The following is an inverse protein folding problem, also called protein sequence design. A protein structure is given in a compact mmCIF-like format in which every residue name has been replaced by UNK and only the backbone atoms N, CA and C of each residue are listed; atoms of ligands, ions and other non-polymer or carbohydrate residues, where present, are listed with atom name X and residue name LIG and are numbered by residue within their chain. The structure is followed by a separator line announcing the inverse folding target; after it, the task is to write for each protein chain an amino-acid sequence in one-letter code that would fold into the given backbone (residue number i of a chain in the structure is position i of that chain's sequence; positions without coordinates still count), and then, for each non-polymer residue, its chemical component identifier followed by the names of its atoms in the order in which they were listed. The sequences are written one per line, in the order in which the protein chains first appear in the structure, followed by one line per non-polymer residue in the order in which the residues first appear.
data_IF_286904373173
#
_entry.id   IF_286904373173
#
_cell.length_a   1.000
_cell.length_b   1.000
_cell.length_c   1.000
_cell.angle_alpha   90.00
_cell.angle_beta   90.00
_cell.angle_gamma   90.00
#
_symmetry.space_group_name_H-M   'P 1'
#
loop_
_entity.id
_entity.type
_entity.pdbx_description
1 polymer ?
#
# COMPACT_ATOMS: atom_id res chain seq x y z
N UNK A 1 19.51 -11.18 49.46
CA UNK A 1 18.57 -10.01 48.74
C UNK A 1 19.83 -9.45 47.58
N UNK A 2 21.08 -8.47 47.87
CA UNK A 2 22.01 -8.19 47.42
C UNK A 2 22.52 -8.54 45.86
N UNK A 3 23.00 -10.26 46.19
CA UNK A 3 23.54 -10.87 44.99
C UNK A 3 22.18 -11.26 44.09
N UNK A 4 21.01 -11.43 44.42
CA UNK A 4 19.98 -12.00 43.34
C UNK A 4 19.93 -10.38 42.85
N UNK A 5 19.61 -9.28 43.38
CA UNK A 5 19.32 -8.31 42.34
C UNK A 5 20.75 -8.04 41.44
N UNK A 6 21.60 -7.60 41.54
CA UNK A 6 23.41 -7.95 40.54
C UNK A 6 22.59 -8.76 39.56
N UNK A 7 22.73 -10.20 39.74
CA UNK A 7 22.16 -10.99 38.64
C UNK A 7 21.28 -10.30 38.20
N UNK A 8 20.05 -10.02 38.35
CA UNK A 8 18.95 -9.35 37.55
C UNK A 8 19.42 -8.16 36.73
N UNK A 9 20.01 -7.51 37.57
CA UNK A 9 20.28 -6.25 36.62
C UNK A 9 21.41 -6.60 35.43
N UNK A 10 22.86 -7.14 36.01
CA UNK A 10 23.16 -7.70 34.78
C UNK A 10 22.79 -8.54 34.34
N UNK A 11 21.60 -9.24 34.15
CA UNK A 11 20.91 -9.92 32.78
C UNK A 11 20.22 -9.36 32.10
N UNK A 12 19.23 -7.50 32.65
CA UNK A 12 18.58 -7.11 31.60
C UNK A 12 19.43 -6.34 30.97
N UNK A 13 21.08 -5.83 31.10
CA UNK A 13 22.00 -4.98 30.09
C UNK A 13 22.05 -5.99 29.26
N UNK A 14 22.63 -7.56 29.48
CA UNK A 14 22.86 -8.48 28.71
C UNK A 14 21.71 -8.82 27.57
N UNK A 15 20.47 -8.38 28.00
CA UNK A 15 19.23 -8.01 27.02
C UNK A 15 19.07 -6.90 26.17
N UNK A 16 19.92 -5.60 27.07
CA UNK A 16 19.51 -5.03 25.70
C UNK A 16 20.59 -4.57 24.94
N UNK A 17 21.93 -5.13 25.57
CA UNK A 17 22.93 -4.99 24.77
C UNK A 17 22.52 -6.03 23.40
N UNK A 18 21.63 -7.51 23.50
CA UNK A 18 21.37 -8.30 22.44
C UNK A 18 20.38 -7.81 21.87
N UNK A 19 19.41 -6.88 21.97
CA UNK A 19 18.59 -6.05 21.36
C UNK A 19 19.30 -4.66 20.34
N UNK A 20 19.78 -4.06 21.10
CA UNK A 20 20.83 -3.51 20.42
C UNK A 20 21.31 -3.71 19.32
N UNK A 21 22.59 -4.81 19.06
CA UNK A 21 23.50 -5.59 18.46
C UNK A 21 21.94 -6.24 17.36
N UNK A 22 21.21 -6.90 17.74
CA UNK A 22 20.23 -7.19 16.71
C UNK A 22 19.32 -5.96 15.79
N UNK A 23 18.98 -4.92 16.36
CA UNK A 23 18.59 -4.24 15.73
C UNK A 23 18.99 -3.37 15.07
N UNK A 24 20.83 -2.93 15.55
CA UNK A 24 21.86 -2.76 14.42
C UNK A 24 21.94 -3.35 13.22
N UNK A 25 22.15 -4.74 13.65
CA UNK A 25 22.42 -5.65 12.60
C UNK A 25 21.60 -5.74 11.51
N UNK A 26 19.93 -5.96 12.45
CA UNK A 26 19.48 -5.21 11.21
C UNK A 26 18.69 -4.25 10.62
N UNK A 27 19.14 -3.06 10.80
CA UNK A 27 19.36 -1.99 9.99
C UNK A 27 20.21 -1.77 8.81
N UNK A 28 21.28 -2.62 9.39
CA UNK A 28 22.51 -2.37 8.28
C UNK A 28 22.11 -3.43 7.35
N UNK A 29 21.18 -4.81 7.54
CA UNK A 29 21.10 -5.74 6.40
C UNK A 29 19.94 -5.22 5.39
N UNK A 30 18.97 -4.16 5.98
CA UNK A 30 17.90 -3.76 5.71
C UNK A 30 18.18 -2.60 4.52
N UNK A 31 19.16 -1.48 4.96
CA UNK A 31 20.15 -0.70 4.13
C UNK A 31 21.07 -1.50 2.89
N UNK A 32 21.41 -2.19 3.17
CA UNK A 32 22.08 -2.84 2.14
C UNK A 32 20.80 -3.51 1.02
N UNK A 33 20.10 -4.49 1.34
CA UNK A 33 19.00 -4.77 0.70
C UNK A 33 18.37 -3.81 -0.36
N UNK A 34 17.84 -2.63 0.48
CA UNK A 34 17.38 -1.35 -0.10
C UNK A 34 18.47 -0.73 -1.38
N UNK A 35 19.73 -0.87 -0.87
CA UNK A 35 20.60 -0.29 -2.27
C UNK A 35 20.51 -1.44 -3.45
N UNK A 36 20.42 -2.42 -3.14
CA UNK A 36 20.68 -3.98 -4.02
C UNK A 36 19.32 -3.65 -5.05
N UNK A 37 17.74 -3.77 -4.35
CA UNK A 37 16.93 -3.55 -4.87
C UNK A 37 16.36 -2.49 -5.59
N UNK A 38 17.38 -0.98 -5.51
CA UNK A 38 17.20 -0.33 -6.65
C UNK A 38 16.66 -0.34 -8.08
N UNK A 39 17.67 -1.16 -8.25
CA UNK A 39 17.46 -1.69 -9.68
C UNK A 39 16.19 -2.72 -10.40
N UNK A 40 15.67 -3.31 -9.08
CA UNK A 40 13.94 -3.82 -9.45
C UNK A 40 13.09 -3.00 -9.21
N UNK A 41 13.20 -1.86 -8.29
CA UNK A 41 12.18 -0.52 -8.24
C UNK A 41 11.70 -0.49 -9.36
N UNK A 42 11.31 -0.42 -10.39
CA UNK A 42 11.01 0.08 -11.77
C UNK A 42 9.68 -0.04 -11.90
N UNK A 43 8.91 0.77 -12.47
CA UNK A 43 7.38 0.94 -12.25
C UNK A 43 6.92 1.23 -14.00
N UNK A 44 5.62 -0.05 -13.90
CA UNK A 44 5.01 0.38 -15.49
C UNK A 44 4.01 1.19 -15.08
N UNK A 45 3.86 2.36 -16.22
CA UNK A 45 2.74 3.03 -15.89
C UNK A 45 3.28 4.82 -15.75
N UNK A 46 2.61 5.23 -15.14
CA UNK A 46 2.60 6.87 -15.38
C UNK A 46 2.75 7.33 -13.98
N UNK A 47 3.72 8.65 -13.74
CA UNK A 47 4.12 9.67 -12.42
C UNK A 47 3.37 10.76 -12.57
N UNK A 48 2.40 11.10 -11.91
CA UNK A 48 1.74 12.00 -12.11
C UNK A 48 1.74 13.42 -10.58
N UNK A 49 2.30 14.38 -10.81
CA UNK A 49 2.24 15.30 -9.81
C UNK A 49 0.93 15.73 -9.15
N UNK A 50 0.71 15.32 -7.88
CA UNK A 50 -0.59 16.29 -7.29
C UNK A 50 -0.41 16.51 -5.83
N UNK A 51 -0.82 17.47 -5.70
CA UNK A 51 -0.67 18.51 -4.46
C UNK A 51 1.06 18.48 -4.03
N UNK A 52 1.72 18.70 -5.08
CA UNK A 52 3.17 18.60 -4.55
C UNK A 52 3.93 17.08 -4.08
N UNK A 53 3.35 16.53 -4.78
CA UNK A 53 4.09 14.93 -4.52
C UNK A 53 3.41 14.18 -5.69
N UNK A 54 3.73 13.09 -5.98
CA UNK A 54 4.03 12.03 -7.12
C UNK A 54 3.57 10.87 -6.69
N UNK A 55 1.62 10.66 -7.43
CA UNK A 55 1.18 9.71 -7.67
C UNK A 55 1.59 8.56 -8.98
N UNK A 56 1.08 7.12 -8.48
CA UNK A 56 1.78 6.50 -9.55
C UNK A 56 0.02 5.80 -10.17
N UNK A 57 0.22 5.92 -11.23
CA UNK A 57 -1.44 5.60 -11.99
C UNK A 57 -1.16 4.45 -12.81
N UNK A 58 -1.34 3.12 -13.24
CA UNK A 58 -1.32 2.03 -13.82
C UNK A 58 -2.19 2.09 -14.95
N UNK A 59 -1.98 1.73 -16.15
CA UNK A 59 -3.13 1.48 -16.59
C UNK A 59 -3.12 0.44 -17.90
N UNK A 60 -4.18 -0.33 -18.12
CA UNK A 60 -4.27 -1.37 -19.21
C UNK A 60 -5.37 -1.51 -19.95
N UNK A 61 -5.23 -1.95 -21.00
CA UNK A 61 -6.70 -2.08 -22.37
C UNK A 61 -7.08 -0.74 -22.06
N UNK A 62 -7.99 -0.86 -23.85
CA UNK A 62 -8.12 0.56 -24.60
C UNK A 62 -9.36 0.47 -24.70
N UNK A 63 -10.58 -0.14 -23.57
CA UNK A 63 -12.05 -0.43 -23.67
C UNK A 63 -12.43 1.05 -23.54
N UNK A 64 -13.89 1.40 -24.06
CA UNK A 64 -14.54 2.98 -23.87
C UNK A 64 -14.90 3.13 -22.40
N UNK A 65 -14.95 1.70 -21.80
CA UNK A 65 -15.44 1.94 -20.17
C UNK A 65 -14.38 1.78 -19.36
N UNK A 66 -13.81 2.59 -18.50
CA UNK A 66 -12.81 2.69 -17.23
C UNK A 66 -13.70 2.15 -16.45
N UNK A 67 -12.19 1.33 -15.93
CA UNK A 67 -12.67 0.53 -14.35
C UNK A 67 -11.76 1.02 -13.57
N UNK A 68 -12.13 1.94 -12.45
CA UNK A 68 -11.31 1.86 -11.00
C UNK A 68 -11.06 1.57 -10.23
N UNK A 69 -9.15 0.87 -9.61
CA UNK A 69 -9.63 -0.23 -8.86
C UNK A 69 -9.01 0.91 -7.86
N UNK A 70 -8.94 0.34 -6.90
CA UNK A 70 -9.01 1.72 -5.47
C UNK A 70 -8.58 0.24 -4.53
N UNK A 71 -7.86 0.89 -3.55
CA UNK A 71 -6.92 -0.57 -2.86
C UNK A 71 -7.32 0.25 -1.22
N UNK A 72 -7.38 -1.35 -0.57
CA UNK A 72 -8.26 -1.26 1.08
C UNK A 72 -6.77 -0.22 1.94
N UNK A 73 -6.94 -0.32 2.75
CA UNK A 73 -5.58 0.08 3.88
C UNK A 73 -4.70 -0.77 4.28
N UNK A 74 -3.06 -0.66 4.07
CA UNK A 74 -2.08 -1.60 4.35
C UNK A 74 -2.11 -2.42 2.68
N UNK A 75 -2.32 -1.78 1.83
CA UNK A 75 -2.06 -2.50 0.23
C UNK A 75 -0.45 -2.00 0.17
N UNK A 76 0.30 -3.33 0.02
CA UNK A 76 1.64 -2.45 -0.17
C UNK A 76 2.03 -1.60 -1.86
N UNK A 77 1.52 -2.98 -2.67
CA UNK A 77 1.39 -2.83 -4.46
C UNK A 77 0.07 -2.77 -4.73
N UNK A 78 -0.79 -2.21 -4.69
CA UNK A 78 -2.15 -2.08 -5.23
C UNK A 78 -2.05 -2.32 -7.35
N UNK A 79 -1.17 -2.22 -7.64
CA UNK A 79 -0.89 -2.80 -9.06
C UNK A 79 -0.58 -4.53 -9.04
N UNK A 80 0.16 -4.74 -8.47
CA UNK A 80 0.42 -6.17 -8.04
C UNK A 80 -1.27 -6.97 -7.41
N UNK A 81 -1.47 -6.78 -6.81
CA UNK A 81 -2.61 -7.27 -5.97
C UNK A 81 -3.71 -7.32 -6.72
N UNK A 82 -3.88 -6.48 -7.43
CA UNK A 82 -5.20 -6.05 -8.25
C UNK A 82 -5.16 -7.49 -9.54
N UNK A 83 -3.95 -7.21 -10.01
CA UNK A 83 -3.20 -7.85 -11.27
C UNK A 83 -3.74 -9.09 -11.81
N UNK A 84 -4.24 -10.16 -11.10
CA UNK A 84 -4.60 -11.44 -11.57
C UNK A 84 -6.22 -11.04 -11.63
N UNK A 85 -7.11 -10.02 -11.42
CA UNK A 85 -8.02 -9.62 -11.41
C UNK A 85 -8.40 -8.62 -12.88
N UNK A 86 -7.79 -7.77 -12.57
CA UNK A 86 -8.01 -6.90 -13.82
C UNK A 86 -7.20 -7.39 -15.27
N UNK A 87 -6.74 -8.50 -14.92
CA UNK A 87 -5.67 -8.42 -16.25
C UNK A 87 -6.69 -9.59 -17.35
N UNK A 88 -8.02 -9.96 -16.43
CA UNK A 88 -9.32 -10.58 -17.26
C UNK A 88 -10.02 -9.73 -17.96
N UNK A 89 -9.96 -8.48 -17.58
CA UNK A 89 -10.91 -7.78 -17.80
C UNK A 89 -10.38 -6.65 -18.88
N UNK A 90 -8.74 -6.66 -18.82
CA UNK A 90 -8.10 -5.38 -20.23
C UNK A 90 -8.51 -5.85 -21.56
N UNK A 91 -8.84 -6.61 -21.84
CA UNK A 91 -9.23 -7.21 -23.49
C UNK A 91 -10.32 -6.17 -23.89
N UNK A 92 -11.35 -6.03 -22.76
CA UNK A 92 -12.59 -4.92 -22.73
C UNK A 92 -13.09 -3.68 -22.62
N UNK A 93 -11.71 -3.85 -21.53
CA UNK A 93 -12.06 -2.12 -20.20
C UNK A 93 -11.09 -1.74 -20.68
N UNK A 94 -10.96 -0.77 -20.13
CA UNK A 94 -10.20 -0.05 -20.06
C UNK A 94 -10.14 0.03 -18.27
N UNK A 95 -8.90 -0.49 -17.66
CA UNK A 95 -8.36 -0.80 -16.55
C UNK A 95 -7.33 0.93 -15.60
N UNK A 96 -7.78 1.24 -14.66
CA UNK A 96 -6.64 1.70 -14.09
C UNK A 96 -6.72 1.29 -12.45
N UNK A 97 -5.22 1.45 -12.39
CA UNK A 97 -5.11 1.35 -10.74
C UNK A 97 -4.44 2.87 -10.27
N UNK A 98 -5.03 2.98 -9.26
CA UNK A 98 -4.89 4.14 -9.02
C UNK A 98 -4.04 4.08 -7.02
N UNK A 99 -2.52 4.40 -7.41
CA UNK A 99 -1.98 3.47 -5.81
C UNK A 99 -1.98 5.27 -5.38
N UNK A 100 -2.35 5.03 -3.89
CA UNK A 100 -2.66 6.69 -3.66
C UNK A 100 -1.45 7.05 -2.78
N UNK A 101 -1.34 7.84 -2.55
CA UNK A 101 -0.20 8.48 -1.59
C UNK A 101 0.35 7.56 -0.05
N UNK A 102 1.67 7.13 -0.39
CA UNK A 102 2.06 6.13 0.40
C UNK A 102 1.91 4.66 -0.40
N UNK A 103 1.29 4.19 -0.91
CA UNK A 103 1.03 2.86 -1.60
C UNK A 103 1.82 2.74 -3.22
N UNK A 104 2.08 1.77 -3.09
CA UNK A 104 3.18 1.43 -4.46
C UNK A 104 4.52 2.20 -4.73
N UNK A 105 4.12 2.82 -5.69
CA UNK A 105 5.39 3.39 -6.22
C UNK A 105 4.87 5.11 -6.03
N UNK A 106 3.72 5.39 -5.24
CA UNK A 106 3.51 6.99 -4.97
C UNK A 106 4.35 6.92 -3.94
N UNK A 107 4.92 8.40 -3.82
CA UNK A 107 5.00 8.87 -3.07
C UNK A 107 4.81 8.98 -1.33
N UNK A 108 5.82 8.61 -0.27
CA UNK A 108 4.95 9.00 0.98
C UNK A 108 5.17 10.52 1.34
N UNK A 109 3.70 10.66 2.12
CA UNK A 109 3.49 12.06 2.49
C UNK A 109 3.25 11.72 4.04
N UNK A 110 3.73 13.47 4.54
CA UNK A 110 3.40 13.60 5.72
C UNK A 110 2.07 14.74 6.28
N UNK A 111 1.05 14.73 5.33
CA UNK A 111 -0.06 15.09 5.41
C UNK A 111 -1.27 15.08 5.72
N UNK A 112 -2.44 15.46 6.10
CA UNK A 112 -3.60 14.83 6.79
C UNK A 112 -4.42 13.89 5.55
N UNK A 113 -4.95 12.92 5.87
CA UNK A 113 -5.40 11.86 5.06
C UNK A 113 -6.68 11.76 4.96
N UNK A 114 -7.21 12.90 4.95
CA UNK A 114 -8.67 12.73 4.86
C UNK A 114 -9.83 11.96 3.96
N UNK A 115 -10.63 12.12 3.78
CA UNK A 115 -11.14 11.06 2.35
C UNK A 115 -11.38 12.15 1.56
N UNK A 116 -11.47 13.51 2.15
CA UNK A 116 -11.83 14.69 0.71
C UNK A 116 -10.25 15.01 0.53
N UNK A 117 -9.40 14.62 0.76
CA UNK A 117 -7.74 14.62 0.19
C UNK A 117 -7.55 13.72 -0.74
N UNK A 118 -8.02 12.65 -0.01
CA UNK A 118 -7.67 11.17 -0.85
C UNK A 118 -8.42 11.25 -2.31
N UNK A 119 -9.88 11.79 -1.99
CA UNK A 119 -10.82 11.37 -3.16
C UNK A 119 -10.58 12.55 -4.27
N UNK A 120 -9.69 13.73 -3.55
CA UNK A 120 -9.30 15.36 -4.82
C UNK A 120 -8.45 14.48 -5.07
N UNK A 121 -7.44 13.93 -5.07
CA UNK A 121 -5.95 13.70 -5.53
C UNK A 121 -6.10 12.45 -6.59
N UNK A 122 -7.06 11.38 -5.88
CA UNK A 122 -7.42 10.80 -6.90
C UNK A 122 -7.84 11.35 -8.15
N UNK A 123 -9.55 12.14 -8.49
CA UNK A 123 -9.41 12.71 -9.03
C UNK A 123 -8.52 13.38 -9.94
N UNK A 124 -7.86 14.86 -8.99
CA UNK A 124 -6.76 15.25 -9.74
C UNK A 124 -5.64 14.02 -10.45
N UNK A 125 -5.22 13.11 -10.38
CA UNK A 125 -4.41 12.32 -11.39
C UNK A 125 -4.93 11.56 -12.26
N UNK A 126 -6.92 11.12 -12.35
CA UNK A 126 -6.76 10.33 -13.37
C UNK A 126 -7.23 12.21 -14.45
N UNK A 127 -7.51 13.05 -13.64
CA UNK A 127 -7.49 14.48 -14.79
C UNK A 127 -6.07 14.50 -15.39
N UNK A 128 -5.27 14.21 -15.09
CA UNK A 128 -3.38 14.51 -15.31
C UNK A 128 -3.45 13.28 -16.43
N UNK A 129 -3.98 12.25 -16.19
CA UNK A 129 -3.90 11.09 -17.40
C UNK A 129 -5.27 11.09 -18.02
N UNK A 130 -5.06 12.01 -18.23
CA UNK A 130 -6.58 12.49 -19.28
C UNK A 130 -7.58 11.72 -19.33
N UNK A 131 -7.75 10.83 -18.54
CA UNK A 131 -9.13 9.77 -18.45
C UNK A 131 -10.13 10.65 -17.61
N UNK A 132 -11.35 10.22 -18.32
CA UNK A 132 -12.71 10.95 -18.38
C UNK A 132 -13.83 9.92 -17.42
N UNK A 133 -14.20 10.50 -16.86
CA UNK A 133 -15.82 8.99 -16.59
C UNK A 133 -16.97 9.23 -17.10
N UNK A 134 -18.02 8.65 -16.97
CA UNK A 134 -18.39 7.98 -16.05
C UNK A 134 -17.62 6.66 -15.84
N UNK A 135 -16.84 6.68 -14.45
CA UNK A 135 -16.28 5.52 -14.19
C UNK A 135 -17.29 4.07 -13.32
N UNK A 136 -16.54 2.88 -13.77
CA UNK A 136 -16.81 2.05 -12.95
C UNK A 136 -15.81 1.73 -11.60
N UNK A 137 -16.21 1.85 -10.51
CA UNK A 137 -15.15 2.05 -9.32
C UNK A 137 -15.58 0.21 -8.73
N UNK A 138 -13.73 -0.05 -8.16
CA UNK A 138 -13.74 -1.72 -7.83
C UNK A 138 -13.17 -1.17 -6.70
N UNK A 139 -14.13 -0.69 -5.61
CA UNK A 139 -13.26 -0.66 -4.27
C UNK A 139 -12.97 -1.86 -3.32
N UNK A 140 -11.81 -2.00 -2.48
CA UNK A 140 -11.69 -3.19 -1.72
C UNK A 140 -11.78 -2.80 -0.56
N UNK A 141 -12.09 -3.41 0.45
CA UNK A 141 -11.76 -2.95 1.84
C UNK A 141 -12.00 -1.57 1.97
N UNK A 142 -11.22 -1.20 2.92
CA UNK A 142 -11.06 0.84 3.65
C UNK A 142 -12.03 1.39 2.15
N UNK A 143 -10.87 0.96 0.90
CA UNK A 143 -12.30 1.65 -0.29
C UNK A 143 -13.45 1.81 -0.49
N UNK A 144 -14.08 1.42 0.01
CA UNK A 144 -15.62 1.17 -0.11
C UNK A 144 -16.08 2.70 0.06
N UNK A 145 -15.69 3.25 1.91
CA UNK A 145 -16.28 4.30 2.10
C UNK A 145 -15.75 5.55 1.02
N UNK A 146 -14.64 5.28 0.61
CA UNK A 146 -14.02 6.13 -0.27
C UNK A 146 -14.60 6.14 -1.47
N UNK A 147 -15.48 5.28 -2.47
CA UNK A 147 -16.28 5.27 -3.64
C UNK A 147 -17.50 5.46 -3.23
N UNK A 148 -18.10 4.96 -1.84
CA UNK A 148 -19.50 5.89 -1.94
C UNK A 148 -19.50 7.36 -1.20
N UNK A 149 -18.06 7.75 -0.71
CA UNK A 149 -17.71 9.32 -1.14
C UNK A 149 -17.93 9.54 -1.89
N UNK A 150 -17.36 9.43 -3.22
CA UNK A 150 -16.80 9.91 -4.76
C UNK A 150 -18.38 9.77 -5.24
N UNK A 151 -19.20 8.69 -5.44
CA UNK A 151 -20.59 8.28 -5.75
C UNK A 151 -21.54 9.45 -5.29
N UNK A 152 -21.36 9.91 -4.16
CA UNK A 152 -22.60 10.81 -3.29
C UNK A 152 -21.93 12.20 -3.42
N UNK A 153 -20.68 12.59 -3.46
CA UNK A 153 -20.14 13.88 -3.78
C UNK A 153 -20.32 14.25 -5.45
N UNK A 154 -19.90 13.35 -6.56
CA UNK A 154 -19.73 13.57 -7.86
C UNK A 154 -20.21 12.06 -8.81
N UNK A 155 -22.23 12.43 -8.45
CA UNK A 155 -22.91 11.27 -8.92
C UNK A 155 -22.71 10.82 -10.54
N UNK A 156 -22.35 12.39 -11.57
CA UNK A 156 -22.11 12.44 -12.47
C UNK A 156 -20.46 11.41 -13.37
N UNK A 157 -20.38 11.69 -12.56
CA UNK A 157 -18.52 10.59 -12.65
C UNK A 157 -18.55 9.21 -12.63
N UNK A 158 -19.87 8.48 -11.55
CA UNK A 158 -19.87 7.39 -11.31
C UNK A 158 -20.85 6.55 -12.04
N UNK A 159 -20.39 5.38 -12.72
CA UNK A 159 -21.37 4.27 -13.71
C UNK A 159 -22.07 3.42 -12.53
N UNK A 160 -21.03 2.88 -12.11
CA UNK A 160 -21.22 1.85 -11.05
C UNK A 160 -20.50 1.71 -9.87
N UNK A 161 -20.76 1.02 -9.26
CA UNK A 161 -19.61 0.35 -7.85
C UNK A 161 -20.10 -0.98 -8.11
N UNK A 162 -18.47 -2.07 -8.06
CA UNK A 162 -18.36 -2.91 -7.97
C UNK A 162 -17.87 -3.64 -6.84
N UNK A 163 -18.18 -3.82 -5.80
CA UNK A 163 -17.45 -4.04 -4.44
C UNK A 163 -17.10 -5.03 -4.07
N UNK A 164 -15.45 -4.91 -3.71
CA UNK A 164 -14.44 -6.29 -3.62
C UNK A 164 -14.26 -6.09 -2.09
N UNK A 165 -15.45 -7.15 -1.40
CA UNK A 165 -15.54 -7.28 0.27
C UNK A 165 -15.56 -5.96 0.91
N UNK A 166 -15.96 -4.98 0.58
CA UNK A 166 -15.97 -3.55 0.96
C UNK A 166 -16.39 -2.99 2.30
N UNK A 167 -15.59 -2.21 2.85
CA UNK A 167 -15.99 -1.72 4.43
C UNK A 167 -17.26 -0.67 4.07
N UNK A 168 -18.10 -0.37 4.51
CA UNK A 168 -19.16 0.80 5.03
C UNK A 168 -18.83 1.36 6.32
N UNK A 169 -19.41 2.96 6.10
CA UNK A 169 -19.25 3.88 7.04
C UNK A 169 -19.65 3.42 8.58
N UNK A 170 -20.25 2.43 8.41
CA UNK A 170 -21.03 1.61 9.81
C UNK A 170 -20.09 1.14 10.40
N UNK A 171 -19.13 0.55 9.77
CA UNK A 171 -18.32 -0.37 9.94
C UNK A 171 -16.98 0.39 10.68
N UNK A 172 -16.64 1.23 10.96
CA UNK A 172 -15.92 2.38 11.05
C UNK A 172 -16.24 3.36 11.95
N UNK A 173 -17.65 3.55 12.61
CA UNK A 173 -17.96 4.08 13.59
C UNK A 173 -17.65 3.89 15.15
N UNK A 174 -17.16 2.50 15.78
CA UNK A 174 -16.55 2.44 16.73
C UNK A 174 -15.01 1.89 16.48
N UNK A 175 -14.23 2.23 15.42
CA UNK A 175 -13.09 2.22 15.17
C UNK A 175 -11.97 2.94 15.45
N UNK A 176 -11.12 2.60 16.78
CA UNK A 176 -10.17 3.41 17.24
C UNK A 176 -8.83 2.73 16.66
N UNK A 177 -8.02 3.48 15.53
CA UNK A 177 -6.66 2.77 15.19
C UNK A 177 -5.54 3.12 16.43
N UNK A 178 -4.79 2.00 16.65
CA UNK A 178 -3.55 1.75 17.92
C UNK A 178 -2.49 3.13 17.53
N UNK A 179 -2.80 3.95 17.30
CA UNK A 179 -1.55 5.06 17.21
C UNK A 179 -0.21 4.09 17.46
N UNK A 180 0.32 3.83 18.56
CA UNK A 180 1.33 3.79 19.35
C UNK A 180 1.28 2.68 18.84
N UNK A 181 0.71 1.02 18.14
CA UNK A 181 1.19 -0.22 17.69
C UNK A 181 1.67 0.50 16.18
N UNK A 182 0.83 1.45 15.62
CA UNK A 182 1.39 1.55 13.92
C UNK A 182 2.50 2.32 14.00
N UNK A 183 2.64 3.34 15.14
CA UNK A 183 4.11 4.03 14.88
C UNK A 183 5.22 2.79 15.77
N UNK A 184 4.78 1.57 16.49
CA UNK A 184 5.82 0.77 16.59
C UNK A 184 6.15 -0.13 15.52
N UNK A 185 5.39 -0.46 14.81
CA UNK A 185 5.24 -1.32 13.88
C UNK A 185 6.25 -0.81 12.62
N UNK A 186 5.97 1.05 12.51
CA UNK A 186 6.84 1.47 11.35
C UNK A 186 8.01 1.72 11.71
N UNK A 187 8.47 1.99 13.00
CA UNK A 187 10.19 1.69 13.25
C UNK A 187 10.65 0.62 13.15
N UNK A 188 9.87 -0.47 13.61
CA UNK A 188 10.24 -2.02 13.30
C UNK A 188 10.63 -2.24 11.79
N UNK A 189 9.74 -1.48 10.82
CA UNK A 189 9.51 -1.54 9.65
C UNK A 189 11.25 -0.92 8.86
N UNK A 190 11.17 0.44 9.26
CA UNK A 190 12.41 1.36 8.88
C UNK A 190 14.08 0.54 9.67
N UNK A 191 13.51 -0.34 10.17
CA UNK A 191 14.89 -1.01 10.86
C UNK A 191 14.92 -1.89 10.39
N UNK A 192 14.19 -2.45 9.41
CA UNK A 192 13.96 -3.89 8.88
C UNK A 192 13.79 -5.13 9.45
N UNK A 193 13.49 -5.02 10.33
CA UNK A 193 12.72 -5.96 11.47
C UNK A 193 11.52 -7.58 10.75
N UNK A 194 10.89 -6.80 9.89
CA UNK A 194 10.05 -7.03 8.82
C UNK A 194 10.71 -7.97 7.81
N UNK A 195 11.84 -7.82 7.75
CA UNK A 195 12.72 -8.62 6.56
C UNK A 195 13.06 -10.11 7.50
N UNK A 196 12.78 -10.33 8.82
CA UNK A 196 13.49 -11.66 9.51
C UNK A 196 12.01 -12.05 9.94
N UNK A 197 10.73 -11.77 9.45
CA UNK A 197 9.56 -12.22 9.29
C UNK A 197 9.23 -13.05 8.39
N UNK A 198 9.25 -14.19 8.62
CA UNK A 198 8.02 -14.89 7.12
C UNK A 198 6.95 -14.45 6.57
N UNK A 199 6.33 -14.21 5.48
CA UNK A 199 4.60 -14.28 5.28
C UNK A 199 4.38 -13.52 4.50
N UNK A 200 5.83 -12.58 3.97
CA UNK A 200 5.25 -12.00 2.51
C UNK A 200 5.28 -13.29 1.27
N UNK A 201 5.62 -14.24 1.39
CA UNK A 201 5.39 -15.06 0.38
C UNK A 201 3.84 -15.97 0.28
N UNK A 202 3.58 -15.48 1.32
CA UNK A 202 2.33 -16.22 2.21
C UNK A 202 1.21 -14.78 1.33
N UNK A 203 1.35 -13.69 0.79
CA UNK A 203 0.56 -13.20 0.22
C UNK A 203 -0.66 -13.66 -0.64
N UNK A 204 -1.65 -13.57 -0.72
CA UNK A 204 -2.85 -13.86 -1.68
C UNK A 204 -2.48 -13.93 -3.11
N UNK A 205 -1.62 -12.73 -3.30
CA UNK A 205 -0.92 -12.07 -4.79
C UNK A 205 0.04 -12.77 -5.16
N UNK A 206 0.85 -13.47 -4.19
CA UNK A 206 1.44 -14.64 -4.69
C UNK A 206 1.19 -16.14 -4.73
N UNK A 207 0.41 -16.29 -3.82
CA UNK A 207 -0.07 -17.37 -3.52
C UNK A 207 -0.91 -18.30 -4.38
N UNK A 208 -1.86 -17.12 -4.16
CA UNK A 208 -3.01 -17.24 -5.63
C UNK A 208 -3.29 -16.68 -6.85
N UNK A 209 -2.11 -15.19 -7.47
CA UNK A 209 -2.16 -14.73 -7.74
C UNK A 209 -1.61 -15.35 -9.56
N UNK A 210 -1.56 -14.33 -10.02
CA UNK A 210 -0.63 -14.26 -11.44
C UNK A 210 0.44 -14.01 -11.79
N UNK A 211 1.23 -13.49 -10.80
CA UNK A 211 2.44 -12.97 -11.24
C UNK A 211 3.41 -13.91 -11.24
N UNK A 212 4.35 -13.00 -12.22
CA UNK A 212 5.66 -13.88 -12.94
C UNK A 212 6.68 -13.59 -12.06
N UNK A 213 7.63 -14.68 -12.11
CA UNK A 213 9.04 -14.24 -10.56
C UNK A 213 9.43 -12.99 -10.77
N UNK A 214 9.14 -12.13 -11.83
CA UNK A 214 10.37 -10.81 -11.89
C UNK A 214 9.25 -9.88 -10.82
N UNK A 215 7.97 -9.82 -11.35
CA UNK A 215 6.53 -9.38 -10.26
C UNK A 215 6.58 -9.90 -8.80
N UNK A 216 6.93 -10.89 -8.71
CA UNK A 216 7.06 -10.96 -7.46
C UNK A 216 7.95 -10.76 -6.68
N UNK A 217 8.77 -10.79 -7.20
CA UNK A 217 10.60 -10.00 -6.74
C UNK A 217 10.16 -8.37 -6.33
N UNK A 218 9.67 -7.67 -7.36
CA UNK A 218 9.30 -5.95 -7.66
C UNK A 218 8.16 -6.22 -6.24
N UNK A 219 7.29 -6.93 -6.11
CA UNK A 219 6.62 -7.55 -4.58
C UNK A 219 7.07 -7.38 -3.72
N UNK A 220 7.67 -8.30 -3.85
CA UNK A 220 8.81 -7.85 -1.84
C UNK A 220 9.53 -7.08 -2.23
N UNK A 221 9.79 -6.24 -3.13
CA UNK A 221 10.98 -5.25 -2.94
C UNK A 221 10.08 -3.35 -2.67
N UNK A 222 9.09 -3.72 -2.97
CA UNK A 222 7.99 -2.50 -2.76
C UNK A 222 7.37 -2.92 -1.23
N UNK A 223 6.77 -4.25 -1.04
CA UNK A 223 6.65 -4.57 0.75
C UNK A 223 7.72 -4.15 1.49
N UNK A 224 8.96 -4.65 1.21
CA UNK A 224 10.11 -4.07 2.27
C UNK A 224 10.54 -2.81 2.36
N UNK A 225 10.37 -1.91 1.14
CA UNK A 225 10.17 -0.49 1.25
C UNK A 225 9.51 0.62 1.78
N UNK A 226 8.02 -0.01 1.61
CA UNK A 226 6.64 0.85 2.41
C UNK A 226 5.92 0.79 3.09
N UNK A 227 6.27 -0.78 4.13
CA UNK A 227 6.01 -0.95 5.05
C UNK A 227 6.62 -0.55 6.62
#
# INVERSE_FOLDING_TARGET
MRKTLKKLIKGFFIVIILIVVFTTISFINHRIHLSKEDELFVYKGQMVEVNDHNMHIYVEGQGDTTLVFMSGGGTSSPMLDFKSLYSLLSDKYRVIVVEKAGYGFSDIVDVNRDIDTILSETREALSKVKIKGPYILFPHSMSGIEALHWAREYPDEIRAIIGLDIAVPESYEDYEINMPMVKLASIGANIGITRWIPGIEESDAIKYGTLTDEEIGLYKVIFYRRT
#
